data_IF_758793966949
#
_entry.id   IF_758793966949
#
_cell.length_a   1.000
_cell.length_b   1.000
_cell.length_c   1.000
_cell.angle_alpha   90.00
_cell.angle_beta   90.00
_cell.angle_gamma   90.00
#
_symmetry.space_group_name_H-M   'P 1'
#
loop_
_entity.id
_entity.type
_entity.pdbx_description
1 polymer ?
#
# COMPACT_ATOMS: atom_id res chain seq x y z
N UNK A 1 -13.38 -7.30 -17.26
CA UNK A 1 -12.57 -8.63 -16.63
C UNK A 1 -11.49 -7.75 -15.52
N UNK A 2 -12.07 -7.41 -14.38
CA UNK A 2 -11.10 -7.07 -13.22
C UNK A 2 -10.53 -7.87 -12.43
N UNK A 3 -9.45 -8.20 -12.93
CA UNK A 3 -8.51 -8.99 -11.69
C UNK A 3 -7.96 -8.60 -10.78
N UNK A 4 -8.92 -8.25 -9.78
CA UNK A 4 -8.75 -8.45 -8.31
C UNK A 4 -8.07 -9.02 -8.27
N UNK A 5 -6.48 -9.47 -7.76
CA UNK A 5 -5.39 -10.11 -7.47
C UNK A 5 -5.51 -10.20 -5.76
N UNK A 6 -6.42 -10.77 -5.09
CA UNK A 6 -7.44 -10.29 -3.48
C UNK A 6 -6.15 -11.02 -2.62
N UNK A 7 -5.21 -11.04 -2.16
CA UNK A 7 -4.57 -11.17 -0.81
C UNK A 7 -5.12 -10.83 0.11
N UNK A 8 -6.58 -11.24 0.53
CA UNK A 8 -6.94 -10.82 1.63
C UNK A 8 -6.56 -11.72 2.72
N UNK A 9 -6.43 -10.87 3.98
CA UNK A 9 -6.95 -10.65 5.26
C UNK A 9 -6.69 -9.45 5.93
N UNK A 10 -7.27 -9.25 6.49
CA UNK A 10 -7.59 -7.58 7.24
C UNK A 10 -6.85 -6.80 8.27
N UNK A 11 -6.61 -5.53 8.28
CA UNK A 11 -6.43 -4.27 8.99
C UNK A 11 -4.42 -4.25 8.69
N UNK A 12 -5.07 -3.04 7.95
CA UNK A 12 -3.61 -1.97 7.28
C UNK A 12 -3.62 -2.32 5.79
N UNK A 13 -3.89 -1.78 5.00
CA UNK A 13 -3.88 -1.73 3.95
C UNK A 13 -2.47 -0.54 3.34
N UNK A 14 -1.63 -1.31 2.08
CA UNK A 14 -1.29 -0.65 1.46
C UNK A 14 -1.78 -0.70 -0.59
N UNK A 15 -1.92 0.27 -1.11
CA UNK A 15 -2.89 0.29 -2.05
C UNK A 15 -1.87 0.79 -3.14
N UNK A 16 -1.35 -0.29 -3.64
CA UNK A 16 -0.81 0.18 -5.14
C UNK A 16 -1.58 0.59 -6.17
N UNK A 17 -1.74 1.68 -7.25
CA UNK A 17 -2.77 1.31 -8.25
C UNK A 17 -1.59 1.96 -9.32
N UNK A 18 -1.53 0.86 -10.90
CA UNK A 18 -0.22 0.69 -11.79
C UNK A 18 -1.13 1.62 -12.92
N UNK A 19 -0.41 2.15 -13.73
CA UNK A 19 -0.98 2.94 -14.68
C UNK A 19 -2.11 3.34 -14.68
N UNK A 20 -2.13 4.59 -14.75
CA UNK A 20 -3.59 5.58 -15.44
C UNK A 20 -3.23 6.72 -14.55
N UNK A 21 -3.56 7.72 -15.59
CA UNK A 21 -3.16 9.29 -15.44
C UNK A 21 -4.52 9.77 -13.88
N UNK A 22 -3.57 9.74 -12.75
CA UNK A 22 -4.31 10.38 -11.45
C UNK A 22 -4.11 11.24 -11.83
N UNK A 23 -4.86 12.56 -11.32
CA UNK A 23 -4.69 13.72 -11.05
C UNK A 23 -3.88 13.73 -9.47
N UNK A 24 -2.91 14.42 -9.53
CA UNK A 24 -2.12 14.67 -8.10
C UNK A 24 -2.87 15.54 -7.05
N UNK A 25 -3.72 15.94 -7.69
CA UNK A 25 -3.93 17.29 -6.78
C UNK A 25 -5.53 16.62 -5.55
N UNK A 26 -6.40 15.67 -5.89
CA UNK A 26 -7.84 15.75 -5.10
C UNK A 26 -7.14 14.48 -4.15
N UNK A 27 -8.20 15.14 -3.02
CA UNK A 27 -8.00 14.73 -1.61
C UNK A 27 -8.54 13.18 -1.69
N UNK A 28 -8.44 12.57 -0.62
CA UNK A 28 -8.48 11.17 -0.25
C UNK A 28 -10.14 11.05 -0.22
N UNK A 29 -10.61 12.15 0.66
CA UNK A 29 -12.54 11.83 0.62
C UNK A 29 -12.91 11.99 -0.76
N UNK A 30 -12.57 12.74 -1.16
CA UNK A 30 -13.01 13.16 -2.64
C UNK A 30 -12.79 11.94 -3.84
N UNK A 31 -11.83 11.65 -3.82
CA UNK A 31 -11.39 10.43 -5.00
C UNK A 31 -11.82 9.26 -4.43
N UNK A 32 -12.11 8.66 -3.17
CA UNK A 32 -13.41 7.36 -2.61
C UNK A 32 -15.15 7.90 -3.01
N UNK A 33 -14.60 9.11 -3.03
CA UNK A 33 -16.16 9.20 -3.27
C UNK A 33 -16.52 9.27 -4.83
N UNK A 34 -15.66 10.31 -5.20
CA UNK A 34 -15.44 10.26 -7.10
C UNK A 34 -15.58 8.80 -7.52
N UNK A 35 -14.59 7.75 -7.34
CA UNK A 35 -15.02 6.28 -7.66
C UNK A 35 -16.31 5.76 -7.64
N UNK A 36 -17.04 5.83 -6.33
CA UNK A 36 -18.40 5.82 -6.41
C UNK A 36 -19.31 6.39 -6.87
N UNK A 37 -19.50 7.53 -7.42
CA UNK A 37 -20.45 8.33 -7.70
C UNK A 37 -20.31 8.57 -9.17
N UNK A 38 -19.13 8.92 -10.32
CA UNK A 38 -19.09 8.44 -11.75
C UNK A 38 -18.46 7.77 -12.38
N UNK A 39 -18.90 7.69 -13.60
CA UNK A 39 -18.33 6.68 -14.55
C UNK A 39 -16.84 7.24 -14.88
N UNK A 40 -15.90 7.08 -14.01
CA UNK A 40 -14.60 7.07 -14.79
C UNK A 40 -14.38 6.68 -16.16
N UNK A 41 -14.26 7.62 -16.69
CA UNK A 41 -13.76 7.36 -18.17
C UNK A 41 -12.53 5.97 -18.38
N UNK A 42 -12.97 5.17 -19.12
CA UNK A 42 -12.09 4.05 -19.15
C UNK A 42 -10.79 4.18 -18.93
N UNK A 43 -9.95 5.90 -19.90
CA UNK A 43 -8.98 6.25 -20.01
C UNK A 43 -7.99 6.67 -18.58
N UNK A 44 -9.05 6.83 -17.51
CA UNK A 44 -8.66 7.37 -15.83
C UNK A 44 -8.73 6.24 -14.90
N UNK A 45 -8.79 4.69 -15.20
CA UNK A 45 -8.51 3.81 -14.52
C UNK A 45 -7.42 3.18 -14.32
N UNK A 46 -7.41 3.11 -13.12
CA UNK A 46 -5.93 1.98 -13.52
C UNK A 46 -6.42 0.62 -13.38
N UNK A 47 -5.12 0.35 -14.36
CA UNK A 47 -5.03 -0.85 -15.35
C UNK A 47 -4.85 -2.04 -14.01
N UNK A 48 -4.16 -1.88 -12.94
CA UNK A 48 -4.23 -2.80 -12.08
C UNK A 48 -3.90 -2.19 -10.46
N UNK A 49 -4.50 -3.04 -9.78
CA UNK A 49 -4.94 -2.05 -7.91
C UNK A 49 -4.03 -3.68 -7.30
N UNK A 50 -3.00 -3.34 -6.42
CA UNK A 50 -2.35 -3.87 -5.76
C UNK A 50 -3.16 -4.04 -4.41
N UNK A 51 -3.23 -4.53 -3.32
CA UNK A 51 -3.72 -4.16 -2.20
C UNK A 51 -2.66 -5.71 -1.51
N UNK A 52 -1.46 -4.85 -0.35
CA UNK A 52 -0.85 -5.36 0.62
C UNK A 52 -1.11 -5.14 1.87
N UNK A 53 -1.24 -6.32 2.31
CA UNK A 53 -0.56 -5.89 3.93
C UNK A 53 1.06 -5.64 4.60
N UNK A 54 0.42 -4.56 5.68
CA UNK A 54 1.45 -4.42 6.27
C UNK A 54 2.39 -5.86 7.13
N UNK A 55 3.27 -5.81 7.00
CA UNK A 55 4.08 -7.00 7.64
C UNK A 55 3.70 -7.27 9.09
N UNK A 56 4.28 -8.63 9.73
CA UNK A 56 3.92 -8.36 11.05
C UNK A 56 4.73 -8.06 11.68
N UNK A 57 4.22 -7.35 13.27
CA UNK A 57 4.10 -6.30 13.81
C UNK A 57 4.33 -6.65 15.46
N UNK A 58 4.65 -5.72 16.19
CA UNK A 58 5.55 -6.28 17.67
C UNK A 58 4.30 -6.00 18.55
N UNK A 59 3.20 -6.17 18.01
CA UNK A 59 1.56 -6.15 18.59
C UNK A 59 0.73 -7.89 18.11
N UNK A 60 1.69 -7.96 16.86
CA UNK A 60 1.30 -10.03 16.56
C UNK A 60 1.86 -10.29 17.30
N UNK A 61 2.78 -10.31 18.15
CA UNK A 61 3.47 -10.94 19.50
C UNK A 61 3.08 -10.80 20.61
N UNK A 62 2.86 -9.73 20.81
CA UNK A 62 2.57 -8.98 22.34
C UNK A 62 1.74 -8.82 21.86
N UNK A 63 0.15 -8.85 22.07
CA UNK A 63 -1.25 -8.04 22.45
C UNK A 63 -1.50 -7.26 23.48
N UNK A 64 -0.09 -7.78 24.30
CA UNK A 64 -0.73 -6.82 25.60
C UNK A 64 0.74 -5.05 25.72
N UNK A 65 1.06 -5.11 24.19
CA UNK A 65 1.86 -3.96 24.09
C UNK A 65 0.87 -3.05 23.64
N UNK A 66 -0.35 -2.89 23.05
CA UNK A 66 -1.72 -2.05 23.40
C UNK A 66 -2.30 -0.98 24.80
N UNK A 67 -1.47 -1.45 25.91
CA UNK A 67 -1.43 -1.23 27.34
C UNK A 67 -0.33 -0.36 27.66
N UNK A 68 0.59 -0.15 26.61
CA UNK A 68 1.65 0.88 27.19
C UNK A 68 2.20 1.02 25.93
N UNK A 69 1.58 1.27 24.42
CA UNK A 69 1.78 1.82 23.42
C UNK A 69 0.58 2.22 22.13
N UNK A 70 0.74 3.24 21.74
CA UNK A 70 -0.46 3.72 21.08
C UNK A 70 -0.45 3.06 19.86
N UNK A 71 -1.49 2.26 19.04
CA UNK A 71 -2.05 1.47 17.90
C UNK A 71 -1.14 2.07 16.51
N UNK A 72 -1.23 3.58 16.72
CA UNK A 72 -0.54 4.04 15.45
C UNK A 72 1.05 4.03 15.37
N UNK A 73 1.77 3.99 16.80
CA UNK A 73 3.01 3.82 16.80
C UNK A 73 3.64 2.39 16.57
N UNK A 74 2.55 1.45 16.90
CA UNK A 74 3.12 -0.15 16.93
C UNK A 74 4.18 -0.13 15.37
N UNK A 75 5.57 -0.92 15.71
CA UNK A 75 6.22 -0.86 14.40
C UNK A 75 6.00 -2.64 14.08
N UNK A 76 6.82 -3.10 12.64
CA UNK A 76 6.81 -4.14 12.04
C UNK A 76 8.29 -4.74 13.02
N UNK A 77 8.15 -6.39 13.57
CA UNK A 77 9.13 -6.86 13.71
C UNK A 77 10.01 -7.18 12.65
N UNK A 78 10.91 -8.21 12.91
CA UNK A 78 12.31 -8.33 11.86
C UNK A 78 11.18 -9.70 11.11
N UNK A 79 10.93 -10.26 11.47
CA UNK A 79 9.55 -11.07 10.35
C UNK A 79 9.33 -10.03 9.80
N UNK A 80 8.58 -8.95 9.67
CA UNK A 80 7.68 -8.32 9.23
C UNK A 80 8.44 -7.35 8.14
N UNK A 81 9.93 -7.12 8.41
CA UNK A 81 10.15 -6.36 7.55
C UNK A 81 10.94 -7.15 6.38
N UNK A 82 11.19 -8.76 6.67
CA UNK A 82 11.59 -9.93 5.87
C UNK A 82 10.32 -10.25 5.08
N UNK A 83 9.23 -9.91 5.67
CA UNK A 83 8.22 -10.22 4.84
C UNK A 83 7.77 -9.43 3.66
N UNK A 84 7.69 -7.80 3.97
CA UNK A 84 8.09 -7.01 3.10
C UNK A 84 8.64 -6.32 2.05
N UNK A 85 10.23 -7.33 1.85
CA UNK A 85 11.21 -7.10 1.48
C UNK A 85 10.74 -8.21 0.49
N UNK A 86 10.45 -9.61 0.78
CA UNK A 86 10.01 -10.55 -0.45
C UNK A 86 8.73 -10.21 -1.15
N UNK A 87 7.72 -9.36 -0.41
CA UNK A 87 6.21 -8.93 -1.21
C UNK A 87 7.21 -7.89 -2.20
N UNK A 88 8.20 -6.88 -1.73
CA UNK A 88 8.18 -6.17 -2.92
C UNK A 88 8.89 -6.82 -4.00
N UNK A 89 9.71 -8.17 -3.92
CA UNK A 89 10.37 -8.58 -5.00
C UNK A 89 9.19 -9.51 -5.74
N UNK A 90 8.41 -9.70 -5.10
CA UNK A 90 6.98 -10.37 -5.91
C UNK A 90 6.44 -8.89 -6.66
N UNK A 91 6.34 -8.02 -6.24
CA UNK A 91 5.46 -6.87 -6.40
C UNK A 91 6.28 -6.33 -8.13
N UNK A 92 7.40 -6.37 -7.91
CA UNK A 92 8.56 -6.42 -8.65
C UNK A 92 8.39 -6.55 -9.81
N UNK A 93 8.25 -8.08 -9.60
CA UNK A 93 8.00 -9.18 -10.92
C UNK A 93 6.99 -8.92 -11.69
N UNK A 94 5.87 -8.65 -10.97
CA UNK A 94 4.69 -8.45 -11.58
C UNK A 94 4.07 -7.16 -12.13
N UNK A 95 4.95 -6.06 -11.88
CA UNK A 95 4.65 -4.51 -11.90
C UNK A 95 5.78 -4.38 -13.33
N UNK A 96 6.85 -4.54 -13.09
CA UNK A 96 8.00 -4.51 -14.30
C UNK A 96 8.12 -2.77 -14.24
N UNK A 97 8.28 -2.27 -15.89
CA UNK A 97 8.63 -1.21 -15.48
C UNK A 97 7.55 -0.06 -15.22
N UNK A 98 6.43 -0.13 -14.96
CA UNK A 98 5.16 0.55 -14.63
C UNK A 98 5.26 1.56 -13.60
N UNK A 99 4.80 2.58 -13.86
CA UNK A 99 5.36 3.41 -12.80
C UNK A 99 3.85 3.16 -11.91
N UNK A 100 3.92 3.31 -10.44
CA UNK A 100 2.87 2.77 -9.87
C UNK A 100 3.06 4.50 -8.45
N UNK A 101 1.24 4.27 -8.16
CA UNK A 101 0.75 5.11 -6.96
C UNK A 101 0.38 4.50 -6.51
N UNK A 102 0.79 4.79 -4.21
CA UNK A 102 1.28 3.92 -3.54
C UNK A 102 0.57 4.78 -2.52
N UNK A 103 -0.95 3.81 -2.00
CA UNK A 103 -1.40 4.82 -0.92
C UNK A 103 -1.14 3.75 0.42
N UNK A 104 -0.63 4.83 1.01
CA UNK A 104 -0.84 3.85 2.78
C UNK A 104 -1.43 4.48 3.80
N UNK A 105 -2.01 3.51 4.64
CA UNK A 105 -2.19 4.06 5.97
C UNK A 105 -1.23 4.99 6.75
N UNK A 106 -1.90 5.84 7.98
CA UNK A 106 -0.90 6.43 8.64
C UNK A 106 -0.21 5.60 10.01
N UNK A 107 -0.10 4.36 10.06
CA UNK A 107 0.41 3.63 10.78
C UNK A 107 1.70 3.09 10.33
N UNK A 108 2.67 3.38 11.68
CA UNK A 108 3.84 3.02 12.04
C UNK A 108 4.21 1.82 10.86
N UNK A 109 4.03 1.04 11.55
CA UNK A 109 4.05 -0.76 10.52
C UNK A 109 3.50 -0.66 8.99
N UNK A 110 2.65 0.39 8.55
CA UNK A 110 2.13 0.67 7.04
C UNK A 110 2.79 1.54 6.92
N UNK A 111 3.74 2.35 7.01
CA UNK A 111 5.08 3.08 6.86
C UNK A 111 6.35 2.06 6.41
N UNK A 112 6.18 1.26 7.48
CA UNK A 112 7.61 0.54 7.80
C UNK A 112 7.72 -0.12 6.53
N UNK A 113 6.46 -1.18 6.17
CA UNK A 113 6.30 -1.78 5.42
C UNK A 113 6.44 -1.39 3.82
N UNK A 114 6.09 -0.83 3.37
CA UNK A 114 6.12 0.31 2.10
C UNK A 114 7.95 0.84 2.20
N UNK A 115 8.32 0.79 3.18
CA UNK A 115 10.04 1.16 3.08
C UNK A 115 10.52 0.35 2.87
N UNK A 116 10.52 -1.00 3.57
CA UNK A 116 11.09 -2.36 2.72
C UNK A 116 10.54 -2.61 1.10
N UNK A 117 9.68 -2.85 1.34
CA UNK A 117 8.63 -3.31 -0.21
C UNK A 117 9.24 -1.97 -1.22
N UNK A 118 9.81 -0.97 -0.82
CA UNK A 118 9.94 -0.21 -2.13
C UNK A 118 11.83 -0.70 -2.09
N UNK A 119 12.46 -0.95 -1.55
CA UNK A 119 13.63 -1.20 -1.74
C UNK A 119 13.96 -2.45 -2.92
N UNK A 120 13.03 -3.00 -3.51
CA UNK A 120 13.00 -3.87 -4.45
C UNK A 120 12.67 -3.10 -5.78
N UNK A 121 12.18 -1.68 -5.54
CA UNK A 121 11.14 -0.84 -7.16
C UNK A 121 12.71 0.18 -7.51
N UNK A 122 13.41 0.10 -6.90
CA UNK A 122 15.03 1.29 -7.19
C UNK A 122 15.48 0.49 -8.64
N UNK A 123 15.90 1.45 -9.54
CA UNK A 123 15.20 2.58 -9.66
C UNK A 123 14.04 2.64 -10.58
N UNK A 124 12.66 2.55 -10.51
CA UNK A 124 11.51 2.99 -10.80
C UNK A 124 10.85 4.60 -10.38
N UNK A 125 10.12 5.53 -11.16
CA UNK A 125 9.65 6.32 -10.79
C UNK A 125 8.17 5.68 -9.91
N UNK A 126 8.68 6.00 -8.69
CA UNK A 126 7.37 6.06 -7.96
C UNK A 126 6.65 7.48 -7.53
N UNK A 127 5.55 7.96 -7.75
CA UNK A 127 5.02 8.86 -7.11
C UNK A 127 4.56 8.63 -5.82
N UNK A 128 5.06 9.36 -5.01
CA UNK A 128 4.77 9.38 -3.67
C UNK A 128 3.30 9.67 -3.51
N UNK A 129 2.40 9.20 -2.78
CA UNK A 129 0.91 9.33 -2.32
C UNK A 129 1.63 9.66 -1.06
N UNK A 130 0.61 11.10 -0.88
CA UNK A 130 0.52 12.05 0.20
C UNK A 130 0.19 11.65 1.35
N UNK A 131 1.04 11.33 2.66
CA UNK A 131 0.39 11.14 3.55
C UNK A 131 -0.68 12.12 4.35
N UNK A 132 -2.45 11.56 4.79
CA UNK A 132 -3.19 11.93 4.88
C UNK A 132 -3.69 11.88 6.25
#
# INVERSE_FOLDING_TARGET
MFLIYLFLFVIGFICLFVSGIFDADLDFRERYFYIRHKTLRRHQRPARIFLVRHGESQANDDLTLYGRMANHEVELNETGCEQAIEAGKKLHSLIGKESVYVYMGPYKRSKETWSYLRKSFSPLPIIPARDD
#
